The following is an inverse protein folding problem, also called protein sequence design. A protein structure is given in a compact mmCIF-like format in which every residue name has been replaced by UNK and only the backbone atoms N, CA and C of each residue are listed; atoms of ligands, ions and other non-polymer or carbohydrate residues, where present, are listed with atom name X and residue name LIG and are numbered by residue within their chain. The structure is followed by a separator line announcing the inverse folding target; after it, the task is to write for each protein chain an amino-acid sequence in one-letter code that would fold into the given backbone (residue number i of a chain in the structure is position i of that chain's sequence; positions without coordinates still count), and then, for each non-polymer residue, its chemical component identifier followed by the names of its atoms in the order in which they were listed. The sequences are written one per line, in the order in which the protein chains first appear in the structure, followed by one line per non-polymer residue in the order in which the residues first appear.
data_IF_361241557626
#
_entry.id   IF_361241557626
#
_cell.length_a   1.000
_cell.length_b   1.000
_cell.length_c   1.000
_cell.angle_alpha   90.00
_cell.angle_beta   90.00
_cell.angle_gamma   90.00
#
_symmetry.space_group_name_H-M   'P 1'
#
loop_
_entity.id
_entity.type
_entity.pdbx_description
1 polymer ?
2 non-polymer ?
3 water ?
#
# COMPACT_ATOMS: atom_id res chain seq x y z
N UNK A 26 21.86 5.40 -18.80
CA UNK A 26 21.62 4.60 -17.54
C UNK A 26 22.68 4.93 -16.46
N UNK A 27 23.96 4.87 -16.85
CA UNK A 27 25.11 5.26 -16.00
C UNK A 27 25.28 6.77 -15.74
N UNK A 28 24.50 7.58 -16.44
CA UNK A 28 24.46 9.06 -16.26
C UNK A 28 23.87 9.41 -14.88
N UNK A 29 23.01 8.52 -14.39
CA UNK A 29 22.38 8.71 -13.10
C UNK A 29 23.42 8.58 -11.96
N UNK A 30 23.26 9.39 -10.94
CA UNK A 30 24.03 9.19 -9.68
C UNK A 30 23.77 7.77 -9.27
N UNK A 31 24.78 7.17 -8.65
CA UNK A 31 24.77 5.74 -8.26
C UNK A 31 23.46 5.28 -7.63
N UNK A 32 22.96 6.03 -6.67
CA UNK A 32 21.80 5.63 -5.87
C UNK A 32 20.48 5.63 -6.63
N UNK A 33 20.44 6.28 -7.81
CA UNK A 33 19.28 6.27 -8.66
C UNK A 33 19.35 5.34 -9.87
N UNK A 34 20.41 4.61 -10.01
CA UNK A 34 20.55 3.69 -11.15
C UNK A 34 19.64 2.50 -10.97
N UNK A 35 19.22 1.94 -12.11
CA UNK A 35 18.40 0.74 -12.19
C UNK A 35 19.14 -0.27 -13.05
N UNK A 36 19.55 -1.41 -12.44
CA UNK A 36 20.19 -2.49 -13.17
C UNK A 36 19.16 -3.27 -14.00
N UNK A 37 19.60 -3.61 -15.23
CA UNK A 37 18.83 -4.45 -16.20
C UNK A 37 19.82 -5.39 -16.94
N UNK A 38 19.34 -6.25 -17.84
CA UNK A 38 20.30 -6.98 -18.72
C UNK A 38 21.26 -6.06 -19.45
N UNK A 39 20.81 -4.88 -19.88
CA UNK A 39 21.64 -3.97 -20.67
C UNK A 39 22.66 -3.21 -19.82
N UNK A 40 22.42 -3.10 -18.50
CA UNK A 40 23.29 -2.34 -17.63
C UNK A 40 23.19 -3.03 -16.28
N UNK A 41 24.06 -4.01 -16.09
CA UNK A 41 23.82 -5.03 -15.09
C UNK A 41 24.36 -4.61 -13.74
N UNK A 42 24.24 -5.52 -12.77
CA UNK A 42 24.49 -5.09 -11.36
C UNK A 42 25.95 -4.70 -11.20
N UNK A 43 26.86 -5.43 -11.81
CA UNK A 43 28.30 -5.15 -11.67
C UNK A 43 28.58 -3.80 -12.34
N UNK A 44 27.94 -3.56 -13.49
CA UNK A 44 28.16 -2.30 -14.22
C UNK A 44 27.64 -1.11 -13.46
N UNK A 45 26.50 -1.27 -12.79
CA UNK A 45 25.89 -0.15 -12.08
C UNK A 45 26.50 0.08 -10.66
N UNK A 46 26.80 -1.03 -9.96
CA UNK A 46 27.06 -1.02 -8.50
C UNK A 46 28.32 -1.73 -8.10
N UNK A 47 29.09 -2.25 -9.07
CA UNK A 47 30.38 -2.89 -8.83
C UNK A 47 30.24 -4.35 -8.46
N UNK A 48 31.39 -5.03 -8.48
CA UNK A 48 31.52 -6.36 -8.05
C UNK A 48 31.02 -6.55 -6.62
N UNK A 49 30.37 -7.70 -6.45
CA UNK A 49 30.01 -8.22 -5.11
C UNK A 49 31.22 -8.62 -4.34
N UNK A 50 31.25 -8.27 -3.05
CA UNK A 50 32.35 -8.72 -2.22
C UNK A 50 32.16 -8.40 -0.74
N UNK A 51 33.24 -8.63 0.05
CA UNK A 51 33.22 -8.52 1.51
C UNK A 51 33.44 -7.18 2.10
N UNK A 52 34.00 -6.20 1.38
CA UNK A 52 34.45 -4.98 2.04
C UNK A 52 33.25 -4.09 2.30
N UNK A 53 33.39 -3.17 3.26
CA UNK A 53 32.30 -2.28 3.64
C UNK A 53 31.68 -1.45 2.59
N UNK A 54 32.41 -1.07 1.55
CA UNK A 54 31.89 -0.18 0.52
C UNK A 54 31.32 -0.99 -0.66
N UNK A 55 31.39 -2.31 -0.61
CA UNK A 55 30.86 -3.18 -1.66
C UNK A 55 29.49 -3.72 -1.28
N UNK A 56 28.67 -3.96 -2.28
CA UNK A 56 27.50 -4.76 -2.07
C UNK A 56 27.77 -6.23 -1.96
N UNK A 57 26.91 -6.97 -1.27
CA UNK A 57 27.10 -8.42 -1.14
C UNK A 57 25.96 -9.26 -1.67
N UNK A 58 24.97 -8.59 -2.22
CA UNK A 58 23.73 -9.25 -2.58
C UNK A 58 23.68 -9.56 -4.06
N UNK A 59 23.36 -10.82 -4.35
CA UNK A 59 22.94 -11.31 -5.70
C UNK A 59 23.78 -12.48 -6.16
N UNK A 60 23.10 -13.50 -6.68
CA UNK A 60 23.75 -14.63 -7.34
C UNK A 60 24.06 -14.25 -8.79
N UNK A 61 24.62 -15.17 -9.60
CA UNK A 61 25.10 -14.75 -10.92
C UNK A 61 23.95 -14.33 -11.82
N UNK A 62 22.78 -14.98 -11.68
CA UNK A 62 21.63 -14.67 -12.47
C UNK A 62 21.09 -13.25 -12.18
N UNK A 63 20.84 -12.94 -10.89
CA UNK A 63 20.45 -11.57 -10.54
C UNK A 63 21.46 -10.53 -10.95
N UNK A 64 22.74 -10.82 -10.82
CA UNK A 64 23.74 -9.90 -11.20
C UNK A 64 23.64 -9.57 -12.70
N UNK A 65 23.41 -10.60 -13.52
CA UNK A 65 23.39 -10.41 -14.96
C UNK A 65 22.10 -9.72 -15.43
N UNK A 66 21.01 -10.01 -14.76
CA UNK A 66 19.71 -9.49 -15.14
C UNK A 66 19.18 -8.23 -14.46
N UNK A 67 19.61 -7.95 -13.22
CA UNK A 67 19.02 -6.87 -12.49
C UNK A 67 17.52 -6.95 -12.37
N UNK A 68 16.85 -5.83 -12.61
CA UNK A 68 15.44 -5.79 -12.47
C UNK A 68 14.70 -6.64 -13.54
N UNK A 69 15.39 -7.17 -14.54
CA UNK A 69 14.80 -8.21 -15.43
C UNK A 69 14.81 -9.59 -14.82
N UNK A 70 15.40 -9.77 -13.62
CA UNK A 70 15.46 -11.08 -12.98
C UNK A 70 14.06 -11.54 -12.71
N UNK A 71 13.83 -12.86 -12.90
CA UNK A 71 12.46 -13.34 -12.88
C UNK A 71 11.77 -13.12 -11.54
N UNK A 72 12.51 -13.24 -10.44
CA UNK A 72 11.96 -12.97 -9.10
C UNK A 72 12.29 -11.58 -8.52
N UNK A 73 12.60 -10.61 -9.36
CA UNK A 73 12.89 -9.28 -8.91
C UNK A 73 11.80 -8.67 -8.07
N UNK A 74 10.52 -8.79 -8.48
CA UNK A 74 9.46 -8.21 -7.66
C UNK A 74 9.34 -8.72 -6.21
N UNK A 75 9.70 -9.96 -6.01
CA UNK A 75 9.71 -10.58 -4.68
C UNK A 75 10.90 -10.08 -3.81
N UNK A 76 11.92 -9.54 -4.42
CA UNK A 76 13.06 -8.89 -3.69
C UNK A 76 12.67 -7.46 -3.47
N UNK A 77 12.26 -6.78 -4.54
CA UNK A 77 11.90 -5.40 -4.47
C UNK A 77 10.79 -5.03 -3.44
N UNK A 78 9.94 -5.96 -3.05
CA UNK A 78 8.94 -5.69 -2.07
C UNK A 78 9.57 -5.28 -0.69
N UNK A 79 10.87 -5.58 -0.50
CA UNK A 79 11.56 -5.23 0.76
C UNK A 79 12.32 -3.91 0.72
N UNK A 80 12.58 -3.41 -0.47
CA UNK A 80 13.22 -2.12 -0.62
C UNK A 80 12.34 -0.97 -0.08
N UNK A 81 13.02 0.01 0.55
CA UNK A 81 12.22 1.06 1.16
C UNK A 81 11.84 2.17 0.20
N UNK A 82 10.66 2.73 0.41
CA UNK A 82 10.23 4.02 -0.26
C UNK A 82 11.26 5.12 0.17
N UNK A 83 11.33 6.25 -0.55
CA UNK A 83 12.21 7.33 -0.12
C UNK A 83 11.87 7.80 1.29
N UNK A 84 10.56 7.93 1.59
CA UNK A 84 10.16 8.38 2.91
C UNK A 84 10.60 7.37 3.99
N UNK A 85 10.43 6.06 3.74
CA UNK A 85 10.78 5.03 4.70
C UNK A 85 12.34 4.95 4.82
N UNK A 86 13.06 5.14 3.73
CA UNK A 86 14.57 5.14 3.82
C UNK A 86 15.04 6.20 4.82
N UNK A 87 14.47 7.41 4.76
CA UNK A 87 14.86 8.46 5.70
C UNK A 87 14.15 8.38 7.02
N UNK A 88 13.03 7.65 7.08
CA UNK A 88 12.31 7.51 8.31
C UNK A 88 12.76 6.36 9.18
N UNK A 89 13.17 5.24 8.60
CA UNK A 89 13.47 4.08 9.42
C UNK A 89 14.95 4.01 9.76
N UNK A 90 15.81 4.52 8.88
CA UNK A 90 17.24 4.26 8.95
C UNK A 90 17.92 5.10 10.01
N UNK A 91 19.11 4.67 10.44
CA UNK A 91 20.03 5.57 11.12
C UNK A 91 20.90 6.19 10.09
N UNK A 92 20.87 7.49 10.00
CA UNK A 92 21.51 8.23 8.96
C UNK A 92 22.68 9.02 9.59
N UNK A 93 23.80 9.06 8.89
CA UNK A 93 25.02 9.77 9.34
C UNK A 93 25.65 10.51 8.15
N UNK A 94 26.59 11.38 8.46
CA UNK A 94 27.41 12.04 7.42
C UNK A 94 28.85 11.83 7.86
N UNK A 95 29.66 11.33 6.94
CA UNK A 95 31.09 11.09 7.24
C UNK A 95 31.95 11.69 6.16
N UNK A 96 32.96 12.45 6.56
CA UNK A 96 33.91 13.06 5.60
C UNK A 96 35.17 12.20 5.65
N UNK A 97 35.52 11.54 4.55
CA UNK A 97 36.72 10.67 4.47
C UNK A 97 37.57 11.20 3.30
N UNK A 98 38.81 10.68 3.13
CA UNK A 98 39.61 11.17 2.01
C UNK A 98 38.94 11.00 0.64
N UNK A 99 38.05 10.01 0.47
CA UNK A 99 37.36 9.85 -0.82
C UNK A 99 36.20 10.81 -1.07
N UNK A 100 35.72 11.48 -0.03
CA UNK A 100 34.51 12.34 -0.19
C UNK A 100 33.64 12.40 1.09
N UNK A 101 32.47 12.99 0.90
CA UNK A 101 31.49 13.16 1.94
C UNK A 101 30.39 12.13 1.63
N UNK A 102 30.08 11.33 2.64
CA UNK A 102 29.24 10.17 2.50
C UNK A 102 28.05 10.26 3.45
N UNK A 103 26.88 9.94 2.90
CA UNK A 103 25.62 9.74 3.65
C UNK A 103 25.55 8.29 3.99
N UNK A 104 25.73 7.97 5.26
CA UNK A 104 25.72 6.60 5.74
C UNK A 104 24.29 6.22 6.19
N UNK A 105 23.95 4.92 6.10
CA UNK A 105 22.60 4.44 6.44
C UNK A 105 22.68 3.02 6.96
N UNK A 106 21.88 2.73 7.97
CA UNK A 106 21.77 1.39 8.51
C UNK A 106 20.37 1.22 9.03
N UNK A 107 19.87 0.00 8.94
CA UNK A 107 18.51 -0.29 9.51
C UNK A 107 18.13 -1.77 9.36
N UNK A 108 16.86 -2.08 9.62
CA UNK A 108 16.42 -3.43 9.54
C UNK A 108 14.95 -3.38 9.21
N UNK A 109 14.52 -4.26 8.33
CA UNK A 109 13.18 -4.32 7.88
C UNK A 109 12.61 -5.68 8.28
N UNK A 110 11.47 -5.70 8.96
CA UNK A 110 10.91 -6.98 9.43
C UNK A 110 10.15 -7.67 8.33
N UNK A 111 10.39 -8.94 8.16
CA UNK A 111 9.60 -9.71 7.22
C UNK A 111 8.25 -10.03 7.94
N UNK A 112 7.21 -10.20 7.14
CA UNK A 112 5.87 -10.51 7.74
C UNK A 112 5.82 -12.02 7.82
N UNK A 113 6.02 -12.58 9.00
CA UNK A 113 6.01 -14.08 9.06
C UNK A 113 4.59 -14.69 8.98
N UNK A 114 3.55 -13.86 8.99
CA UNK A 114 2.20 -14.34 8.66
C UNK A 114 1.88 -14.43 7.14
N UNK A 115 2.69 -13.84 6.28
CA UNK A 115 2.47 -13.91 4.86
C UNK A 115 2.67 -15.38 4.42
N UNK A 116 1.68 -15.97 3.74
CA UNK A 116 1.91 -17.37 3.33
C UNK A 116 3.14 -17.55 2.40
N UNK A 117 3.63 -16.49 1.77
CA UNK A 117 4.86 -16.58 1.00
C UNK A 117 6.17 -16.46 1.79
N UNK A 118 6.08 -16.28 3.11
CA UNK A 118 7.23 -16.06 3.98
C UNK A 118 8.35 -17.10 3.73
N UNK A 119 8.00 -18.40 3.67
CA UNK A 119 9.02 -19.46 3.45
C UNK A 119 9.80 -19.30 2.18
N UNK A 120 9.07 -19.00 1.12
CA UNK A 120 9.72 -18.71 -0.15
C UNK A 120 10.58 -17.42 -0.16
N UNK A 121 10.16 -16.42 0.59
CA UNK A 121 10.95 -15.19 0.71
C UNK A 121 12.31 -15.50 1.41
N UNK A 122 12.26 -16.33 2.46
CA UNK A 122 13.48 -16.75 3.19
C UNK A 122 14.39 -17.49 2.24
N UNK A 123 13.86 -18.43 1.47
CA UNK A 123 14.65 -19.17 0.48
C UNK A 123 15.28 -18.24 -0.56
N UNK A 124 14.45 -17.33 -1.09
CA UNK A 124 14.92 -16.36 -2.07
C UNK A 124 16.02 -15.46 -1.52
N UNK A 125 15.82 -14.86 -0.35
CA UNK A 125 16.90 -14.06 0.23
C UNK A 125 18.18 -14.87 0.54
N UNK A 126 18.08 -16.07 1.09
CA UNK A 126 19.24 -16.95 1.26
C UNK A 126 20.04 -17.24 -0.01
N UNK A 127 19.36 -17.33 -1.14
CA UNK A 127 20.03 -17.59 -2.38
C UNK A 127 20.94 -16.45 -2.86
N UNK A 128 20.64 -15.21 -2.46
CA UNK A 128 21.36 -14.06 -2.94
C UNK A 128 22.31 -13.40 -1.91
N UNK A 129 22.05 -13.59 -0.62
CA UNK A 129 22.96 -12.96 0.33
C UNK A 129 24.32 -13.69 0.36
N UNK A 130 25.41 -12.95 0.03
CA UNK A 130 26.77 -13.46 -0.02
C UNK A 130 26.91 -14.60 -1.02
N UNK A 131 26.04 -14.65 -2.02
CA UNK A 131 26.11 -15.68 -3.08
C UNK A 131 27.51 -15.66 -3.79
N UNK A 132 28.13 -14.48 -3.84
CA UNK A 132 29.43 -14.26 -4.52
C UNK A 132 30.51 -15.17 -3.98
N UNK A 133 30.36 -15.57 -2.74
CA UNK A 133 31.33 -16.44 -2.11
C UNK A 133 31.48 -17.78 -2.85
N UNK A 134 30.45 -18.22 -3.57
CA UNK A 134 30.57 -19.48 -4.29
C UNK A 134 30.81 -19.37 -5.81
N UNK A 135 31.05 -18.17 -6.31
CA UNK A 135 31.16 -18.01 -7.76
C UNK A 135 32.51 -18.65 -8.13
N UNK A 136 32.57 -19.30 -9.29
CA UNK A 136 33.87 -19.74 -9.78
C UNK A 136 34.83 -18.54 -9.99
N UNK B 14 -4.82 19.13 -1.69
CA UNK B 14 -3.37 18.79 -1.72
C UNK B 14 -2.77 18.43 -0.34
N UNK B 15 -3.27 19.04 0.73
CA UNK B 15 -2.83 18.77 2.10
C UNK B 15 -3.98 18.37 3.03
N UNK B 16 -3.78 17.27 3.74
CA UNK B 16 -4.78 16.75 4.69
C UNK B 16 -4.26 16.77 6.13
N UNK B 17 -5.20 16.76 7.06
CA UNK B 17 -4.91 16.64 8.49
C UNK B 17 -5.07 15.21 8.90
N UNK B 18 -4.29 14.74 9.90
CA UNK B 18 -4.43 13.35 10.37
C UNK B 18 -5.75 13.21 11.06
N UNK B 19 -6.35 12.08 10.88
CA UNK B 19 -7.51 11.66 11.66
C UNK B 19 -7.16 10.25 12.00
N UNK B 20 -7.77 9.75 13.07
CA UNK B 20 -7.57 8.33 13.42
C UNK B 20 -7.97 7.43 12.24
N UNK B 21 -8.89 7.92 11.40
CA UNK B 21 -9.45 7.16 10.28
C UNK B 21 -8.45 6.94 9.18
N UNK B 22 -7.87 8.04 8.74
CA UNK B 22 -6.92 8.00 7.67
C UNK B 22 -5.60 7.37 8.18
N UNK B 23 -5.23 7.57 9.46
CA UNK B 23 -4.04 6.96 10.04
C UNK B 23 -4.12 5.42 10.06
N UNK B 24 -5.34 4.90 10.23
CA UNK B 24 -5.57 3.47 10.33
C UNK B 24 -5.43 2.86 8.94
N UNK B 25 -5.79 3.63 7.91
CA UNK B 25 -5.55 3.17 6.54
C UNK B 25 -4.07 3.22 6.20
N UNK B 26 -3.41 4.33 6.54
CA UNK B 26 -1.96 4.46 6.14
C UNK B 26 -1.11 3.38 6.72
N UNK B 27 -1.47 2.95 7.94
CA UNK B 27 -0.68 2.03 8.76
C UNK B 27 -0.78 0.63 8.26
N UNK B 28 -1.74 0.35 7.37
CA UNK B 28 -1.81 -1.01 6.75
C UNK B 28 -0.69 -1.34 5.78
N UNK B 29 0.01 -0.32 5.27
CA UNK B 29 1.17 -0.59 4.40
C UNK B 29 2.32 -1.22 5.23
N UNK B 30 3.03 -2.21 4.68
CA UNK B 30 4.35 -2.63 5.25
C UNK B 30 5.23 -1.38 5.53
N UNK B 31 5.85 -1.39 6.69
CA UNK B 31 6.63 -0.27 7.16
C UNK B 31 7.48 0.35 6.09
N UNK B 32 8.23 -0.46 5.37
CA UNK B 32 9.23 -0.02 4.35
C UNK B 32 8.62 0.64 3.14
N UNK B 33 7.30 0.49 2.99
CA UNK B 33 6.54 1.11 1.83
C UNK B 33 5.62 2.25 2.27
N UNK B 34 5.63 2.58 3.54
CA UNK B 34 4.89 3.75 3.99
C UNK B 34 5.45 5.06 3.43
N UNK B 35 4.55 6.04 3.29
CA UNK B 35 4.91 7.41 2.90
C UNK B 35 4.43 8.37 4.00
N UNK B 36 5.32 9.10 4.66
CA UNK B 36 4.89 10.07 5.63
C UNK B 36 4.44 11.36 4.89
N UNK B 37 3.36 11.95 5.42
CA UNK B 37 2.79 13.18 4.89
C UNK B 37 2.27 13.95 6.13
N UNK B 38 1.71 15.13 5.88
CA UNK B 38 1.14 15.89 6.95
C UNK B 38 0.02 15.12 7.66
N UNK B 39 -0.68 14.26 6.94
CA UNK B 39 -1.77 13.48 7.50
C UNK B 39 -1.33 12.18 8.25
N UNK B 40 -0.03 11.82 8.14
CA UNK B 40 0.51 10.58 8.65
C UNK B 40 2.01 10.83 8.80
N UNK B 41 2.38 11.46 9.89
CA UNK B 41 3.66 12.09 9.94
C UNK B 41 4.78 11.03 10.21
N UNK B 42 6.01 11.53 10.25
CA UNK B 42 7.17 10.61 10.44
C UNK B 42 7.06 9.73 11.70
N UNK B 43 6.64 10.33 12.81
CA UNK B 43 6.46 9.61 14.03
C UNK B 43 5.40 8.54 13.90
N UNK B 44 4.25 8.87 13.32
CA UNK B 44 3.19 7.92 13.07
C UNK B 44 3.66 6.74 12.19
N UNK B 45 4.38 7.02 11.11
CA UNK B 45 4.74 6.02 10.13
C UNK B 45 5.96 5.22 10.59
N UNK B 46 6.93 5.88 11.23
CA UNK B 46 8.24 5.25 11.45
C UNK B 46 8.71 5.29 12.91
N UNK B 47 7.90 5.78 13.84
CA UNK B 47 8.29 5.73 15.27
C UNK B 47 9.05 7.00 15.65
N UNK B 48 9.08 7.27 16.95
CA UNK B 48 9.78 8.42 17.45
C UNK B 48 11.25 8.35 17.07
N UNK B 49 11.87 9.50 16.75
CA UNK B 49 13.31 9.57 16.51
C UNK B 49 14.01 9.30 17.81
N UNK B 50 15.18 8.70 17.70
CA UNK B 50 15.97 8.48 18.90
C UNK B 50 17.32 7.83 18.64
N UNK B 51 18.08 7.50 19.71
CA UNK B 51 19.46 7.04 19.58
C UNK B 51 19.65 5.56 19.43
N UNK B 52 18.61 4.77 19.61
CA UNK B 52 18.77 3.34 19.70
C UNK B 52 19.02 2.70 18.35
N UNK B 53 19.55 1.50 18.42
CA UNK B 53 19.88 0.74 17.23
C UNK B 53 18.55 0.44 16.55
N UNK B 54 18.53 0.60 15.26
CA UNK B 54 17.32 0.29 14.49
C UNK B 54 16.16 1.28 14.78
N UNK B 55 16.42 2.41 15.49
CA UNK B 55 15.41 3.43 15.64
C UNK B 55 15.82 4.54 14.65
N UNK B 56 14.90 5.21 13.98
CA UNK B 56 15.32 6.27 13.04
C UNK B 56 15.82 7.52 13.83
N UNK B 57 16.84 8.20 13.27
CA UNK B 57 17.38 9.42 13.89
C UNK B 57 17.21 10.67 13.03
N UNK B 58 16.52 10.61 11.89
CA UNK B 58 16.55 11.73 10.89
C UNK B 58 15.26 12.53 10.90
N UNK B 59 15.41 13.82 11.07
CA UNK B 59 14.31 14.73 10.91
C UNK B 59 14.25 15.75 12.01
N UNK B 60 14.21 17.01 11.62
CA UNK B 60 13.87 18.09 12.53
C UNK B 60 12.36 18.19 12.73
N UNK B 61 11.92 19.18 13.56
CA UNK B 61 10.45 19.18 13.85
C UNK B 61 9.59 19.38 12.62
N UNK B 62 10.03 20.22 11.66
CA UNK B 62 9.25 20.47 10.48
C UNK B 62 9.13 19.25 9.59
N UNK B 63 10.29 18.61 9.33
CA UNK B 63 10.22 17.40 8.50
C UNK B 63 9.40 16.32 9.23
N UNK B 64 9.58 16.18 10.54
CA UNK B 64 8.81 15.13 11.22
C UNK B 64 7.27 15.31 11.03
N UNK B 65 6.82 16.54 11.10
CA UNK B 65 5.40 16.87 11.02
C UNK B 65 4.90 16.79 9.61
N UNK B 66 5.75 17.02 8.62
CA UNK B 66 5.28 17.09 7.26
C UNK B 66 5.60 15.92 6.36
N UNK B 67 6.67 15.15 6.66
CA UNK B 67 7.04 14.08 5.77
C UNK B 67 7.34 14.51 4.35
N UNK B 68 6.75 13.81 3.37
CA UNK B 68 7.00 14.17 1.96
C UNK B 68 6.30 15.49 1.53
N UNK B 69 5.53 16.10 2.41
CA UNK B 69 4.99 17.46 2.18
C UNK B 69 5.94 18.54 2.56
N UNK B 70 7.06 18.19 3.18
CA UNK B 70 8.12 19.14 3.49
C UNK B 70 8.56 19.83 2.24
N UNK B 71 8.67 21.16 2.30
CA UNK B 71 8.92 21.93 1.08
C UNK B 71 10.27 21.62 0.43
N UNK B 72 11.26 21.19 1.22
CA UNK B 72 12.56 20.84 0.66
C UNK B 72 12.79 19.28 0.56
N UNK B 73 11.71 18.53 0.61
CA UNK B 73 11.71 17.06 0.41
C UNK B 73 12.44 16.59 -0.85
N UNK B 74 12.23 17.21 -2.04
CA UNK B 74 12.97 16.75 -3.21
C UNK B 74 14.49 16.77 -3.05
N UNK B 75 15.05 17.73 -2.32
CA UNK B 75 16.49 17.83 -2.10
C UNK B 75 17.02 16.78 -1.09
N UNK B 76 16.13 16.23 -0.27
CA UNK B 76 16.46 15.07 0.55
C UNK B 76 16.28 13.77 -0.30
N UNK B 77 15.12 13.64 -0.94
CA UNK B 77 14.80 12.46 -1.75
C UNK B 77 15.79 12.11 -2.88
N UNK B 78 16.49 13.10 -3.41
CA UNK B 78 17.54 12.85 -4.39
C UNK B 78 18.59 11.88 -3.89
N UNK B 79 18.70 11.68 -2.57
CA UNK B 79 19.70 10.79 -1.97
C UNK B 79 19.14 9.38 -1.65
N UNK B 80 17.82 9.16 -1.73
CA UNK B 80 17.21 7.89 -1.41
C UNK B 80 17.39 6.94 -2.56
N UNK B 81 17.72 5.68 -2.24
CA UNK B 81 18.07 4.76 -3.36
C UNK B 81 16.85 4.18 -4.05
N UNK B 82 16.95 3.95 -5.36
CA UNK B 82 16.03 3.08 -6.05
C UNK B 82 16.05 1.66 -5.45
N UNK B 83 15.03 0.84 -5.70
CA UNK B 83 15.05 -0.56 -5.24
C UNK B 83 16.23 -1.32 -5.74
N UNK B 84 16.61 -1.09 -6.99
CA UNK B 84 17.79 -1.75 -7.58
C UNK B 84 19.05 -1.34 -6.86
N UNK B 85 19.22 0.00 -6.61
CA UNK B 85 20.42 0.46 -5.93
C UNK B 85 20.48 0.04 -4.43
N UNK B 86 19.34 -0.03 -3.80
CA UNK B 86 19.25 -0.49 -2.44
C UNK B 86 19.86 -1.89 -2.30
N UNK B 87 19.39 -2.80 -3.12
CA UNK B 87 19.93 -4.13 -3.17
C UNK B 87 21.25 -4.26 -3.84
N UNK B 88 21.63 -3.31 -4.69
CA UNK B 88 22.91 -3.33 -5.35
C UNK B 88 24.07 -2.78 -4.58
N UNK B 89 23.81 -1.68 -3.84
CA UNK B 89 24.86 -0.99 -3.10
C UNK B 89 25.08 -1.51 -1.69
N UNK B 90 24.03 -1.96 -1.09
CA UNK B 90 24.05 -2.17 0.35
C UNK B 90 24.66 -3.50 0.75
N UNK B 91 25.08 -3.56 2.02
CA UNK B 91 25.32 -4.88 2.71
C UNK B 91 24.08 -5.38 3.33
N UNK B 92 23.62 -6.52 2.87
CA UNK B 92 22.32 -7.11 3.21
C UNK B 92 22.58 -8.32 4.03
N UNK B 93 21.80 -8.50 5.09
CA UNK B 93 21.91 -9.64 5.97
C UNK B 93 20.52 -10.06 6.42
N UNK B 94 20.42 -11.20 7.08
CA UNK B 94 19.12 -11.67 7.51
C UNK B 94 19.35 -12.14 8.93
N UNK B 95 18.54 -11.73 9.85
CA UNK B 95 18.70 -12.13 11.27
C UNK B 95 17.42 -12.69 11.75
N UNK B 96 17.47 -13.83 12.45
CA UNK B 96 16.27 -14.36 13.03
C UNK B 96 16.33 -14.21 14.53
N UNK B 97 15.33 -13.58 15.11
CA UNK B 97 15.39 -13.23 16.53
C UNK B 97 14.03 -13.56 17.17
N UNK B 98 13.92 -13.30 18.51
CA UNK B 98 12.64 -13.57 19.14
C UNK B 98 11.50 -12.72 18.61
N UNK B 99 11.80 -11.53 18.01
CA UNK B 99 10.78 -10.71 17.37
C UNK B 99 10.38 -11.05 15.95
N UNK B 100 11.13 -11.93 15.29
CA UNK B 100 10.87 -12.26 13.87
C UNK B 100 12.13 -12.38 13.06
N UNK B 101 11.93 -12.33 11.74
CA UNK B 101 13.00 -12.43 10.79
C UNK B 101 13.18 -11.02 10.17
N UNK B 102 14.42 -10.54 10.15
CA UNK B 102 14.70 -9.12 9.84
C UNK B 102 15.75 -9.10 8.70
N UNK B 103 15.46 -8.32 7.68
CA UNK B 103 16.45 -8.01 6.67
C UNK B 103 17.28 -6.82 7.09
N UNK B 104 18.58 -7.02 7.34
CA UNK B 104 19.41 -5.90 7.77
C UNK B 104 20.08 -5.25 6.57
N UNK B 105 20.38 -3.94 6.67
CA UNK B 105 20.98 -3.24 5.57
C UNK B 105 21.96 -2.19 6.13
N UNK B 106 23.08 -2.03 5.45
CA UNK B 106 23.99 -0.94 5.73
C UNK B 106 24.58 -0.48 4.40
N UNK B 107 24.96 0.78 4.34
CA UNK B 107 25.73 1.30 3.20
C UNK B 107 26.02 2.77 3.33
N UNK B 108 26.47 3.33 2.22
CA UNK B 108 26.83 4.74 2.17
C UNK B 108 26.69 5.25 0.74
N UNK B 109 26.22 6.47 0.65
CA UNK B 109 25.98 7.14 -0.59
C UNK B 109 26.86 8.36 -0.67
N UNK B 110 27.65 8.43 -1.74
CA UNK B 110 28.62 9.52 -1.83
C UNK B 110 27.96 10.77 -2.39
N UNK B 111 28.20 11.91 -1.74
CA UNK B 111 27.69 13.18 -2.23
C UNK B 111 28.68 13.63 -3.36
N UNK B 112 28.17 14.38 -4.33
CA UNK B 112 29.03 14.82 -5.44
C UNK B 112 29.57 16.20 -5.11
N UNK B 113 30.84 16.29 -4.69
CA UNK B 113 31.37 17.57 -4.25
C UNK B 113 31.78 18.52 -5.41
N UNK B 114 31.55 18.11 -6.63
CA UNK B 114 31.72 19.03 -7.70
C UNK B 114 30.42 19.77 -7.97
N UNK B 115 29.26 19.28 -7.46
CA UNK B 115 27.97 19.99 -7.65
C UNK B 115 28.09 21.35 -6.94
N UNK B 116 27.77 22.47 -7.63
CA UNK B 116 27.80 23.78 -6.91
C UNK B 116 26.82 23.80 -5.70
N UNK B 117 25.79 22.94 -5.74
CA UNK B 117 24.85 22.78 -4.62
C UNK B 117 25.33 21.94 -3.41
N UNK B 118 26.53 21.41 -3.49
CA UNK B 118 27.06 20.45 -2.54
C UNK B 118 27.03 21.01 -1.15
N UNK B 119 27.56 22.21 -0.92
CA UNK B 119 27.59 22.77 0.46
C UNK B 119 26.19 22.90 1.06
N UNK B 120 25.22 23.35 0.28
CA UNK B 120 23.80 23.38 0.67
C UNK B 120 23.23 21.97 0.96
N UNK B 121 23.63 20.96 0.18
CA UNK B 121 23.17 19.60 0.45
C UNK B 121 23.66 19.07 1.80
N UNK B 122 24.94 19.33 2.10
CA UNK B 122 25.54 18.98 3.37
C UNK B 122 24.78 19.69 4.50
N UNK B 123 24.46 20.98 4.34
CA UNK B 123 23.86 21.70 5.40
C UNK B 123 22.42 21.12 5.63
N UNK B 124 21.76 20.77 4.54
CA UNK B 124 20.36 20.34 4.67
C UNK B 124 20.33 18.97 5.34
N UNK B 125 21.24 18.10 4.95
CA UNK B 125 21.32 16.78 5.60
C UNK B 125 21.67 16.85 7.08
N UNK B 126 22.66 17.65 7.42
CA UNK B 126 23.07 17.84 8.84
C UNK B 126 22.03 18.49 9.72
N UNK B 127 21.20 19.32 9.14
CA UNK B 127 20.07 19.93 9.86
C UNK B 127 19.09 18.89 10.42
N UNK B 128 18.97 17.75 9.74
CA UNK B 128 17.98 16.73 10.15
C UNK B 128 18.59 15.58 10.90
N UNK B 129 19.88 15.32 10.71
CA UNK B 129 20.51 14.20 11.40
C UNK B 129 20.63 14.50 12.92
N UNK B 130 19.99 13.67 13.73
CA UNK B 130 20.05 13.80 15.22
C UNK B 130 19.46 15.11 15.71
N UNK B 131 18.57 15.71 14.91
CA UNK B 131 17.87 16.94 15.32
C UNK B 131 17.04 16.71 16.59
N UNK B 132 16.51 15.49 16.72
CA UNK B 132 15.60 15.14 17.79
C UNK B 132 16.19 15.45 19.16
N UNK B 133 17.51 15.51 19.27
CA UNK B 133 18.16 15.79 20.53
C UNK B 133 17.86 17.15 21.08
N UNK B 134 17.37 18.08 20.23
CA UNK B 134 17.17 19.46 20.67
C UNK B 134 15.73 19.79 20.93
N UNK B 135 14.85 18.80 20.95
CA UNK B 135 13.44 19.04 21.25
C UNK B 135 12.76 17.80 21.85
N UNK B 136 11.60 17.96 22.55
CA UNK B 136 10.94 16.80 23.15
C UNK B 136 10.53 15.82 22.05
N UNK C 26 -18.63 -0.02 19.22
CA UNK C 26 -18.47 -0.49 17.80
C UNK C 26 -19.20 0.45 16.83
N UNK C 27 -20.33 0.97 17.29
CA UNK C 27 -21.06 2.08 16.65
C UNK C 27 -20.30 3.41 16.39
N UNK C 28 -19.17 3.62 17.07
CA UNK C 28 -18.40 4.85 16.88
C UNK C 28 -17.72 4.88 15.51
N UNK C 29 -17.61 3.73 14.84
CA UNK C 29 -17.02 3.69 13.50
C UNK C 29 -17.92 4.27 12.39
N UNK C 30 -17.30 4.92 11.39
CA UNK C 30 -18.19 5.27 10.24
C UNK C 30 -18.86 3.99 9.71
N UNK C 31 -20.01 4.13 9.11
CA UNK C 31 -20.80 3.01 8.73
C UNK C 31 -19.96 2.02 7.94
N UNK C 32 -19.22 2.49 6.93
CA UNK C 32 -18.50 1.64 6.01
C UNK C 32 -17.38 0.84 6.68
N UNK C 33 -16.98 1.24 7.87
CA UNK C 33 -15.93 0.49 8.58
C UNK C 33 -16.39 -0.38 9.76
N UNK C 34 -17.67 -0.41 10.02
CA UNK C 34 -18.19 -1.20 11.15
C UNK C 34 -18.10 -2.68 10.82
N UNK C 35 -18.09 -3.45 11.87
CA UNK C 35 -18.06 -4.90 11.78
C UNK C 35 -19.22 -5.42 12.61
N UNK C 36 -20.15 -6.14 12.02
CA UNK C 36 -21.30 -6.62 12.82
C UNK C 36 -20.89 -7.94 13.53
N UNK C 37 -21.44 -8.09 14.75
CA UNK C 37 -21.23 -9.24 15.63
C UNK C 37 -22.55 -9.50 16.30
N UNK C 38 -22.59 -10.59 17.08
CA UNK C 38 -23.66 -10.82 17.99
C UNK C 38 -24.02 -9.61 18.84
N UNK C 39 -22.99 -8.95 19.33
CA UNK C 39 -23.12 -7.76 20.17
C UNK C 39 -23.61 -6.47 19.51
N UNK C 40 -23.34 -6.36 18.20
CA UNK C 40 -23.70 -5.19 17.44
C UNK C 40 -24.07 -5.75 16.06
N UNK C 41 -25.32 -6.15 15.88
CA UNK C 41 -25.68 -7.02 14.77
C UNK C 41 -25.86 -6.26 13.47
N UNK C 42 -26.31 -6.96 12.44
CA UNK C 42 -26.38 -6.36 11.13
C UNK C 42 -27.41 -5.25 11.08
N UNK C 43 -28.56 -5.44 11.75
CA UNK C 43 -29.58 -4.43 11.79
C UNK C 43 -29.12 -3.18 12.53
N UNK C 44 -28.44 -3.41 13.64
CA UNK C 44 -27.91 -2.32 14.45
C UNK C 44 -26.86 -1.53 13.66
N UNK C 45 -26.00 -2.24 12.96
CA UNK C 45 -24.90 -1.55 12.30
C UNK C 45 -25.25 -0.95 10.96
N UNK C 46 -26.14 -1.63 10.21
CA UNK C 46 -26.39 -1.35 8.78
C UNK C 46 -27.85 -1.15 8.46
N UNK C 47 -28.75 -1.20 9.46
CA UNK C 47 -30.15 -1.00 9.20
C UNK C 47 -30.88 -2.30 8.92
N UNK C 48 -32.19 -2.23 9.06
CA UNK C 48 -33.07 -3.25 8.51
C UNK C 48 -32.84 -3.51 7.01
N UNK C 49 -32.84 -4.82 6.66
CA UNK C 49 -32.86 -5.20 5.28
C UNK C 49 -34.12 -4.72 4.56
N UNK C 50 -33.96 -4.41 3.29
CA UNK C 50 -35.05 -3.99 2.51
C UNK C 50 -34.84 -3.81 1.03
N UNK C 51 -35.89 -3.38 0.29
CA UNK C 51 -35.84 -3.28 -1.14
C UNK C 51 -35.38 -1.97 -1.74
N UNK C 52 -35.20 -0.94 -0.89
CA UNK C 52 -34.93 0.39 -1.39
C UNK C 52 -33.50 0.58 -1.74
N UNK C 53 -33.30 1.59 -2.57
CA UNK C 53 -32.01 1.80 -3.13
C UNK C 53 -30.86 1.87 -2.12
N UNK C 54 -31.08 2.49 -1.00
CA UNK C 54 -30.01 2.68 0.01
C UNK C 54 -30.00 1.65 1.11
N UNK C 55 -30.92 0.67 1.04
CA UNK C 55 -31.03 -0.33 2.10
C UNK C 55 -30.23 -1.56 1.64
N UNK C 56 -29.55 -2.19 2.56
CA UNK C 56 -28.95 -3.53 2.32
C UNK C 56 -30.06 -4.56 2.12
N UNK C 57 -29.86 -5.54 1.20
CA UNK C 57 -30.78 -6.66 1.02
C UNK C 57 -30.23 -8.01 1.40
N UNK C 58 -29.03 -8.08 1.99
CA UNK C 58 -28.35 -9.35 2.11
C UNK C 58 -28.40 -9.83 3.57
N UNK C 59 -28.83 -11.08 3.77
CA UNK C 59 -28.75 -11.68 5.07
C UNK C 59 -30.04 -12.35 5.49
N UNK C 60 -29.94 -13.64 5.85
CA UNK C 60 -31.09 -14.30 6.47
C UNK C 60 -31.09 -13.99 7.90
N UNK C 61 -32.09 -14.54 8.66
CA UNK C 61 -32.13 -14.21 10.08
C UNK C 61 -30.94 -14.57 10.86
N UNK C 62 -30.34 -15.71 10.57
CA UNK C 62 -29.17 -16.12 11.25
C UNK C 62 -27.99 -15.17 11.06
N UNK C 63 -27.73 -14.82 9.81
CA UNK C 63 -26.60 -13.87 9.58
C UNK C 63 -26.89 -12.46 10.18
N UNK C 64 -28.11 -11.99 10.06
CA UNK C 64 -28.48 -10.71 10.61
C UNK C 64 -28.15 -10.69 12.08
N UNK C 65 -28.47 -11.76 12.82
CA UNK C 65 -28.23 -11.69 14.29
C UNK C 65 -26.81 -11.92 14.71
N UNK C 66 -25.97 -12.47 13.85
CA UNK C 66 -24.64 -12.81 14.21
C UNK C 66 -23.53 -12.02 13.51
N UNK C 67 -23.78 -11.46 12.31
CA UNK C 67 -22.68 -10.75 11.63
C UNK C 67 -21.51 -11.67 11.36
N UNK C 68 -20.30 -11.21 11.69
CA UNK C 68 -19.09 -11.88 11.45
C UNK C 68 -18.90 -13.03 12.48
N UNK C 69 -19.76 -13.16 13.51
CA UNK C 69 -19.79 -14.40 14.31
C UNK C 69 -20.50 -15.55 13.59
N UNK C 70 -21.25 -15.25 12.51
CA UNK C 70 -21.87 -16.28 11.72
C UNK C 70 -20.86 -17.36 11.43
N UNK C 71 -21.23 -18.59 11.72
CA UNK C 71 -20.28 -19.69 11.57
C UNK C 71 -19.75 -19.93 10.16
N UNK C 72 -20.52 -19.56 9.12
CA UNK C 72 -20.07 -19.65 7.72
C UNK C 72 -19.67 -18.28 7.10
N UNK C 73 -19.34 -17.36 7.97
CA UNK C 73 -18.89 -16.00 7.49
C UNK C 73 -17.70 -16.04 6.55
N UNK C 74 -16.70 -16.92 6.79
CA UNK C 74 -15.56 -16.90 5.87
C UNK C 74 -15.90 -17.23 4.45
N UNK C 75 -16.92 -18.07 4.21
CA UNK C 75 -17.30 -18.41 2.86
C UNK C 75 -18.08 -17.24 2.12
N UNK C 76 -18.56 -16.31 2.90
CA UNK C 76 -19.21 -15.08 2.32
C UNK C 76 -18.08 -14.05 2.08
N UNK C 77 -17.28 -13.82 3.11
CA UNK C 77 -16.24 -12.78 3.09
C UNK C 77 -15.23 -12.98 2.00
N UNK C 78 -15.09 -14.23 1.52
CA UNK C 78 -14.17 -14.47 0.43
C UNK C 78 -14.50 -13.65 -0.80
N UNK C 79 -15.74 -13.20 -0.94
CA UNK C 79 -16.16 -12.44 -2.04
C UNK C 79 -16.03 -10.91 -1.83
N UNK C 80 -15.82 -10.45 -0.61
CA UNK C 80 -15.81 -8.99 -0.38
C UNK C 80 -14.49 -8.39 -0.94
N UNK C 81 -14.55 -7.21 -1.51
CA UNK C 81 -13.33 -6.65 -2.10
C UNK C 81 -12.36 -5.97 -1.08
N UNK C 82 -11.08 -6.09 -1.33
CA UNK C 82 -10.07 -5.27 -0.68
C UNK C 82 -10.37 -3.77 -0.99
N UNK C 83 -9.81 -2.87 -0.23
CA UNK C 83 -9.96 -1.44 -0.52
C UNK C 83 -9.53 -1.09 -1.96
N UNK C 84 -8.38 -1.62 -2.37
CA UNK C 84 -7.81 -1.40 -3.70
C UNK C 84 -8.73 -1.88 -4.76
N UNK C 85 -9.28 -3.07 -4.57
CA UNK C 85 -10.21 -3.63 -5.57
C UNK C 85 -11.54 -2.88 -5.59
N UNK C 86 -12.00 -2.42 -4.43
CA UNK C 86 -13.25 -1.69 -4.36
C UNK C 86 -13.13 -0.45 -5.33
N UNK C 87 -12.05 0.30 -5.16
CA UNK C 87 -11.79 1.50 -5.97
C UNK C 87 -11.30 1.21 -7.35
N UNK C 88 -10.75 0.00 -7.53
CA UNK C 88 -10.26 -0.40 -8.83
C UNK C 88 -11.33 -0.98 -9.78
N UNK C 89 -12.21 -1.80 -9.24
CA UNK C 89 -13.20 -2.53 -10.01
C UNK C 89 -14.51 -1.71 -10.19
N UNK C 90 -14.84 -0.86 -9.23
CA UNK C 90 -16.20 -0.26 -9.20
C UNK C 90 -16.37 0.95 -10.06
N UNK C 91 -17.63 1.24 -10.37
CA UNK C 91 -18.03 2.47 -10.94
C UNK C 91 -18.36 3.41 -9.82
N UNK C 92 -17.58 4.48 -9.67
CA UNK C 92 -17.67 5.38 -8.49
C UNK C 92 -18.29 6.67 -8.95
N UNK C 93 -19.19 7.20 -8.12
CA UNK C 93 -19.79 8.52 -8.36
C UNK C 93 -19.92 9.32 -7.12
N UNK C 94 -20.27 10.60 -7.30
CA UNK C 94 -20.45 11.47 -6.13
C UNK C 94 -21.74 12.21 -6.36
N UNK C 95 -22.61 12.14 -5.38
CA UNK C 95 -23.92 12.77 -5.39
C UNK C 95 -24.01 13.75 -4.21
N UNK C 96 -24.31 15.02 -4.52
CA UNK C 96 -24.56 16.00 -3.42
C UNK C 96 -26.06 16.24 -3.39
N UNK C 97 -26.65 16.01 -2.21
CA UNK C 97 -28.13 16.04 -2.07
C UNK C 97 -28.45 16.77 -0.78
N UNK C 98 -29.72 17.03 -0.51
CA UNK C 98 -30.03 17.62 0.76
C UNK C 98 -29.65 16.84 2.01
N UNK C 99 -29.38 15.53 1.91
CA UNK C 99 -28.92 14.74 3.02
C UNK C 99 -27.40 14.72 3.24
N UNK C 100 -26.64 15.20 2.25
CA UNK C 100 -25.18 15.27 2.38
C UNK C 100 -24.54 14.92 1.03
N UNK C 101 -23.27 14.52 1.10
CA UNK C 101 -22.50 14.16 -0.07
C UNK C 101 -22.25 12.65 0.06
N UNK C 102 -22.57 11.96 -1.00
CA UNK C 102 -22.60 10.50 -1.03
C UNK C 102 -21.64 9.97 -2.11
N UNK C 103 -20.82 8.98 -1.76
CA UNK C 103 -20.02 8.30 -2.72
C UNK C 103 -20.78 7.04 -3.21
N UNK C 104 -21.22 7.05 -4.46
CA UNK C 104 -21.97 5.93 -5.02
C UNK C 104 -21.01 4.89 -5.62
N UNK C 105 -21.43 3.64 -5.57
CA UNK C 105 -20.62 2.58 -6.11
C UNK C 105 -21.52 1.51 -6.75
N UNK C 106 -21.09 0.95 -7.87
CA UNK C 106 -21.67 -0.26 -8.46
C UNK C 106 -20.62 -1.11 -9.11
N UNK C 107 -20.76 -2.43 -9.06
CA UNK C 107 -19.81 -3.27 -9.77
C UNK C 107 -20.30 -4.68 -9.79
N UNK C 108 -19.40 -5.54 -10.21
CA UNK C 108 -19.68 -6.94 -10.25
C UNK C 108 -18.38 -7.76 -10.11
N UNK C 109 -18.47 -8.85 -9.38
CA UNK C 109 -17.31 -9.73 -9.08
C UNK C 109 -17.63 -11.11 -9.71
N UNK C 110 -16.76 -11.61 -10.57
CA UNK C 110 -17.00 -12.83 -11.26
C UNK C 110 -16.68 -14.01 -10.31
N UNK C 111 -17.60 -14.93 -10.19
CA UNK C 111 -17.35 -16.15 -9.43
C UNK C 111 -16.44 -17.06 -10.33
N UNK C 112 -15.65 -17.93 -9.68
CA UNK C 112 -14.82 -18.94 -10.41
C UNK C 112 -15.63 -20.24 -10.59
N UNK C 113 -16.19 -20.44 -11.79
CA UNK C 113 -17.06 -21.56 -12.03
C UNK C 113 -16.27 -22.87 -12.08
N UNK C 114 -14.95 -22.79 -12.09
CA UNK C 114 -14.11 -23.98 -12.01
C UNK C 114 -13.92 -24.50 -10.59
N UNK C 115 -14.17 -23.71 -9.54
CA UNK C 115 -13.80 -24.10 -8.16
C UNK C 115 -14.76 -25.22 -7.84
N UNK C 116 -14.26 -26.37 -7.34
CA UNK C 116 -15.21 -27.48 -6.95
C UNK C 116 -16.35 -27.05 -6.00
N UNK C 117 -16.11 -25.98 -5.24
CA UNK C 117 -17.10 -25.45 -4.32
C UNK C 117 -18.11 -24.45 -4.97
N UNK C 118 -18.05 -24.24 -6.29
CA UNK C 118 -18.81 -23.22 -6.99
C UNK C 118 -20.31 -23.35 -6.74
N UNK C 119 -20.86 -24.55 -6.87
CA UNK C 119 -22.30 -24.69 -6.70
C UNK C 119 -22.72 -24.34 -5.28
N UNK C 120 -21.96 -24.82 -4.30
CA UNK C 120 -22.23 -24.45 -2.88
C UNK C 120 -22.10 -22.91 -2.64
N UNK C 121 -21.14 -22.29 -3.31
CA UNK C 121 -21.01 -20.77 -3.20
C UNK C 121 -22.23 -20.09 -3.71
N UNK C 122 -22.73 -20.51 -4.89
CA UNK C 122 -23.97 -19.94 -5.42
C UNK C 122 -25.13 -20.13 -4.47
N UNK C 123 -25.19 -21.32 -3.87
CA UNK C 123 -26.31 -21.59 -2.97
C UNK C 123 -26.22 -20.74 -1.67
N UNK C 124 -25.01 -20.61 -1.14
CA UNK C 124 -24.79 -19.86 0.06
C UNK C 124 -25.12 -18.38 -0.20
N UNK C 125 -24.81 -17.84 -1.38
CA UNK C 125 -25.09 -16.40 -1.69
C UNK C 125 -26.60 -16.17 -1.93
N UNK C 126 -27.21 -17.06 -2.67
CA UNK C 126 -28.63 -17.02 -2.83
C UNK C 126 -29.44 -17.23 -1.56
N UNK C 127 -28.91 -17.93 -0.57
CA UNK C 127 -29.63 -18.14 0.69
C UNK C 127 -29.86 -16.77 1.42
N UNK C 128 -28.96 -15.83 1.18
CA UNK C 128 -28.95 -14.53 1.89
C UNK C 128 -29.51 -13.40 1.07
N UNK C 129 -29.38 -13.48 -0.25
CA UNK C 129 -29.85 -12.43 -1.14
C UNK C 129 -31.38 -12.38 -1.05
N UNK C 130 -31.92 -11.23 -0.59
CA UNK C 130 -33.35 -11.04 -0.50
C UNK C 130 -34.06 -11.98 0.49
N UNK C 131 -33.32 -12.56 1.42
CA UNK C 131 -33.92 -13.49 2.42
C UNK C 131 -35.02 -12.75 3.22
N UNK C 132 -34.80 -11.43 3.45
CA UNK C 132 -35.67 -10.61 4.30
C UNK C 132 -37.13 -10.66 3.78
N UNK C 133 -37.32 -10.93 2.50
CA UNK C 133 -38.64 -11.05 1.94
C UNK C 133 -39.55 -12.11 2.58
N UNK C 134 -38.94 -13.12 3.18
CA UNK C 134 -39.68 -14.24 3.74
C UNK C 134 -39.87 -14.10 5.25
N UNK C 135 -39.55 -12.96 5.87
CA UNK C 135 -39.89 -12.79 7.27
C UNK C 135 -40.23 -11.34 7.56
N UNK C 136 -40.94 -11.06 8.66
CA UNK C 136 -41.24 -9.68 9.00
C UNK C 136 -39.95 -8.87 9.27
N UNK D 28 -1.40 -15.22 -8.97
CA UNK D 28 -2.43 -14.12 -8.87
C UNK D 28 -3.59 -14.50 -7.93
N UNK D 29 -4.09 -13.51 -7.22
CA UNK D 29 -5.19 -13.71 -6.30
C UNK D 29 -6.49 -13.64 -7.11
N UNK D 30 -7.60 -14.12 -6.53
CA UNK D 30 -8.91 -13.69 -7.11
C UNK D 30 -8.96 -12.14 -7.24
N UNK D 31 -9.57 -11.65 -8.28
CA UNK D 31 -9.54 -10.25 -8.61
C UNK D 31 -9.91 -9.33 -7.46
N UNK D 32 -11.00 -9.68 -6.77
CA UNK D 32 -11.53 -8.86 -5.66
C UNK D 32 -10.59 -8.75 -4.43
N UNK D 33 -9.61 -9.64 -4.32
CA UNK D 33 -8.64 -9.60 -3.23
C UNK D 33 -7.29 -8.99 -3.62
N UNK D 34 -7.13 -8.58 -4.87
CA UNK D 34 -5.89 -7.99 -5.29
C UNK D 34 -5.70 -6.65 -4.67
N UNK D 35 -4.42 -6.30 -4.50
CA UNK D 35 -3.99 -5.00 -4.08
C UNK D 35 -3.02 -4.43 -5.09
N UNK D 36 -3.34 -3.27 -5.63
CA UNK D 36 -2.49 -2.58 -6.59
C UNK D 36 -1.38 -1.80 -5.88
N UNK D 37 -0.20 -1.80 -6.53
CA UNK D 37 0.99 -1.06 -6.05
C UNK D 37 1.80 -0.65 -7.29
N UNK D 38 2.89 0.09 -7.07
CA UNK D 38 3.73 0.39 -8.20
C UNK D 38 4.15 -0.85 -8.97
N UNK D 39 4.39 -1.94 -8.28
CA UNK D 39 4.78 -3.21 -8.91
C UNK D 39 3.69 -4.00 -9.66
N UNK D 40 2.42 -3.73 -9.34
CA UNK D 40 1.31 -4.37 -9.97
C UNK D 40 0.17 -3.37 -9.91
N UNK D 41 0.03 -2.60 -10.98
CA UNK D 41 -0.64 -1.36 -10.83
C UNK D 41 -2.15 -1.55 -11.12
N UNK D 42 -2.89 -0.48 -10.98
CA UNK D 42 -4.36 -0.57 -11.11
C UNK D 42 -4.77 -1.12 -12.47
N UNK D 43 -4.17 -0.69 -13.58
CA UNK D 43 -4.50 -1.30 -14.88
C UNK D 43 -4.19 -2.76 -14.93
N UNK D 44 -3.06 -3.16 -14.36
CA UNK D 44 -2.64 -4.54 -14.38
C UNK D 44 -3.60 -5.45 -13.56
N UNK D 45 -3.96 -4.94 -12.40
CA UNK D 45 -4.83 -5.68 -11.51
C UNK D 45 -6.30 -5.65 -11.92
N UNK D 46 -6.77 -4.49 -12.39
CA UNK D 46 -8.18 -4.24 -12.53
C UNK D 46 -8.65 -3.76 -13.89
N UNK D 47 -7.77 -3.71 -14.88
CA UNK D 47 -8.15 -3.34 -16.21
C UNK D 47 -8.11 -1.85 -16.41
N UNK D 48 -8.01 -1.45 -17.69
CA UNK D 48 -8.02 -0.04 -17.93
C UNK D 48 -9.36 0.66 -17.48
N UNK D 49 -9.21 1.92 -17.10
CA UNK D 49 -10.38 2.75 -16.75
C UNK D 49 -11.22 3.02 -18.03
N UNK D 50 -12.52 3.09 -17.88
CA UNK D 50 -13.31 3.44 -18.98
C UNK D 50 -14.76 3.56 -18.63
N UNK D 51 -15.61 3.69 -19.65
CA UNK D 51 -17.04 3.98 -19.42
C UNK D 51 -17.96 2.77 -19.35
N UNK D 52 -17.47 1.58 -19.68
CA UNK D 52 -18.35 0.42 -19.74
C UNK D 52 -18.72 -0.08 -18.35
N UNK D 53 -19.88 -0.70 -18.23
CA UNK D 53 -20.32 -1.22 -16.94
C UNK D 53 -19.41 -2.18 -16.23
N UNK D 54 -18.65 -2.99 -16.95
CA UNK D 54 -17.73 -3.89 -16.34
C UNK D 54 -16.35 -3.29 -16.12
N UNK D 55 -16.13 -2.01 -16.45
CA UNK D 55 -14.87 -1.35 -16.22
C UNK D 55 -14.94 -0.46 -14.95
N UNK D 56 -13.84 -0.31 -14.25
CA UNK D 56 -13.75 0.76 -13.27
C UNK D 56 -13.54 2.11 -13.92
N UNK D 57 -13.91 3.15 -13.22
CA UNK D 57 -13.79 4.55 -13.75
C UNK D 57 -12.96 5.46 -12.85
N UNK D 58 -12.43 4.91 -11.78
CA UNK D 58 -11.78 5.65 -10.76
C UNK D 58 -10.29 5.58 -10.87
N UNK D 59 -9.70 6.75 -10.93
CA UNK D 59 -8.25 6.97 -10.76
C UNK D 59 -7.65 7.83 -11.86
N UNK D 60 -6.84 8.78 -11.45
CA UNK D 60 -6.06 9.65 -12.38
C UNK D 60 -4.74 8.93 -12.68
N UNK D 61 -3.88 9.53 -13.50
CA UNK D 61 -2.66 8.77 -13.92
C UNK D 61 -1.70 8.38 -12.80
N UNK D 62 -1.59 9.27 -11.81
CA UNK D 62 -0.80 8.96 -10.60
C UNK D 62 -1.32 7.77 -9.79
N UNK D 63 -2.63 7.77 -9.52
CA UNK D 63 -3.22 6.60 -8.78
C UNK D 63 -3.13 5.33 -9.53
N UNK D 64 -3.44 5.38 -10.82
CA UNK D 64 -3.39 4.16 -11.65
C UNK D 64 -2.01 3.56 -11.63
N UNK D 65 -0.99 4.40 -11.72
CA UNK D 65 0.44 3.93 -11.70
C UNK D 65 0.94 3.46 -10.32
N UNK D 66 0.39 4.02 -9.24
CA UNK D 66 0.94 3.83 -7.89
C UNK D 66 0.08 2.89 -7.03
N UNK D 67 -1.23 2.82 -7.31
CA UNK D 67 -2.12 2.01 -6.46
C UNK D 67 -2.02 2.44 -5.02
N UNK D 68 -1.88 1.50 -4.12
CA UNK D 68 -1.83 1.84 -2.69
C UNK D 68 -0.53 2.58 -2.30
N UNK D 69 0.45 2.74 -3.21
CA UNK D 69 1.61 3.61 -2.95
C UNK D 69 1.31 5.08 -3.19
N UNK D 70 0.15 5.37 -3.78
CA UNK D 70 -0.27 6.74 -4.03
C UNK D 70 -0.28 7.54 -2.68
N UNK D 71 0.28 8.73 -2.72
CA UNK D 71 0.40 9.60 -1.53
C UNK D 71 -0.91 9.78 -0.76
N UNK D 72 -1.99 10.00 -1.51
CA UNK D 72 -3.31 10.22 -0.86
C UNK D 72 -4.21 8.94 -0.71
N UNK D 73 -3.61 7.78 -0.83
CA UNK D 73 -4.40 6.51 -0.83
C UNK D 73 -5.18 6.37 0.50
N UNK D 74 -4.58 6.70 1.66
CA UNK D 74 -5.31 6.58 2.89
C UNK D 74 -6.58 7.40 2.96
N UNK D 75 -6.57 8.54 2.28
CA UNK D 75 -7.76 9.41 2.23
C UNK D 75 -8.88 8.82 1.33
N UNK D 76 -8.50 7.93 0.39
CA UNK D 76 -9.46 7.26 -0.40
C UNK D 76 -9.97 6.01 0.32
N UNK D 77 -9.03 5.22 0.83
CA UNK D 77 -9.30 3.93 1.43
C UNK D 77 -10.16 3.99 2.67
N UNK D 78 -10.22 5.16 3.32
CA UNK D 78 -11.12 5.33 4.44
C UNK D 78 -12.58 5.18 4.01
N UNK D 79 -12.89 5.27 2.69
CA UNK D 79 -14.24 5.18 2.26
C UNK D 79 -14.54 3.72 1.78
N UNK D 80 -13.54 2.87 1.66
CA UNK D 80 -13.78 1.53 1.19
C UNK D 80 -14.42 0.71 2.34
N UNK D 81 -15.37 -0.15 2.03
CA UNK D 81 -16.06 -0.93 3.08
C UNK D 81 -15.31 -2.15 3.59
N UNK D 82 -15.41 -2.37 4.88
CA UNK D 82 -15.11 -3.65 5.51
C UNK D 82 -15.95 -4.73 4.86
N UNK D 83 -15.50 -5.96 4.99
CA UNK D 83 -16.21 -7.08 4.47
C UNK D 83 -17.62 -7.14 5.06
N UNK D 84 -17.78 -6.88 6.35
CA UNK D 84 -19.09 -6.88 6.99
C UNK D 84 -19.99 -5.78 6.38
N UNK D 85 -19.41 -4.59 6.18
CA UNK D 85 -20.13 -3.47 5.65
C UNK D 85 -20.44 -3.61 4.16
N UNK D 86 -19.55 -4.22 3.41
CA UNK D 86 -19.84 -4.51 1.96
C UNK D 86 -21.12 -5.32 1.87
N UNK D 87 -21.21 -6.41 2.66
CA UNK D 87 -22.39 -7.26 2.61
C UNK D 87 -23.57 -6.72 3.48
N UNK D 88 -23.31 -5.81 4.40
CA UNK D 88 -24.36 -5.14 5.18
C UNK D 88 -25.02 -3.98 4.58
N UNK D 89 -24.26 -3.17 3.82
CA UNK D 89 -24.79 -1.95 3.28
C UNK D 89 -25.34 -2.09 1.87
N UNK D 90 -24.75 -2.98 1.04
CA UNK D 90 -24.97 -3.01 -0.41
C UNK D 90 -26.24 -3.72 -0.81
N UNK D 91 -26.68 -3.48 -2.00
CA UNK D 91 -27.67 -4.27 -2.64
C UNK D 91 -26.91 -5.31 -3.45
N UNK D 92 -27.08 -6.57 -3.10
CA UNK D 92 -26.28 -7.67 -3.65
C UNK D 92 -27.16 -8.44 -4.60
N UNK D 93 -26.63 -8.87 -5.73
CA UNK D 93 -27.40 -9.66 -6.73
C UNK D 93 -26.53 -10.74 -7.33
N UNK D 94 -27.12 -11.68 -8.04
CA UNK D 94 -26.41 -12.72 -8.74
C UNK D 94 -26.94 -12.71 -10.16
N UNK D 95 -26.07 -12.65 -11.16
CA UNK D 95 -26.45 -12.59 -12.54
C UNK D 95 -25.62 -13.66 -13.29
N UNK D 96 -26.25 -14.37 -14.19
CA UNK D 96 -25.55 -15.35 -15.07
C UNK D 96 -25.54 -14.76 -16.47
N UNK D 97 -24.35 -14.61 -17.04
CA UNK D 97 -24.16 -14.08 -18.41
C UNK D 97 -23.34 -15.12 -19.20
N UNK D 98 -23.15 -14.87 -20.50
CA UNK D 98 -22.34 -15.87 -21.21
C UNK D 98 -20.89 -15.98 -20.67
N UNK D 99 -20.34 -14.92 -20.07
CA UNK D 99 -18.95 -14.96 -19.54
C UNK D 99 -18.87 -15.63 -18.20
N UNK D 100 -20.00 -15.76 -17.49
CA UNK D 100 -19.96 -16.51 -16.22
C UNK D 100 -21.04 -16.04 -15.24
N UNK D 101 -20.82 -16.37 -13.97
CA UNK D 101 -21.74 -15.99 -12.86
C UNK D 101 -21.10 -14.89 -12.06
N UNK D 102 -21.87 -13.82 -11.83
CA UNK D 102 -21.38 -12.59 -11.27
C UNK D 102 -22.17 -12.19 -10.00
N UNK D 103 -21.43 -11.79 -8.99
CA UNK D 103 -22.00 -11.19 -7.79
C UNK D 103 -22.08 -9.69 -7.97
N UNK D 104 -23.28 -9.13 -8.17
CA UNK D 104 -23.45 -7.70 -8.38
C UNK D 104 -23.60 -6.94 -7.05
N UNK D 105 -23.17 -5.67 -7.01
CA UNK D 105 -23.23 -4.90 -5.74
C UNK D 105 -23.46 -3.43 -6.15
N UNK D 106 -24.34 -2.77 -5.42
CA UNK D 106 -24.54 -1.34 -5.54
C UNK D 106 -24.87 -0.73 -4.18
N UNK D 107 -24.47 0.52 -4.00
CA UNK D 107 -24.78 1.23 -2.75
C UNK D 107 -24.18 2.63 -2.74
N UNK D 108 -24.12 3.22 -1.54
CA UNK D 108 -23.67 4.60 -1.41
C UNK D 108 -23.19 4.79 -0.02
N UNK D 109 -22.08 5.51 0.11
CA UNK D 109 -21.44 5.79 1.39
C UNK D 109 -21.47 7.29 1.66
N UNK D 110 -21.97 7.68 2.82
CA UNK D 110 -22.12 9.12 3.12
C UNK D 110 -20.83 9.67 3.68
N UNK D 111 -20.36 10.80 3.14
CA UNK D 111 -19.13 11.46 3.68
C UNK D 111 -19.53 12.15 4.97
N UNK D 112 -18.61 12.23 5.91
CA UNK D 112 -18.84 12.95 7.12
C UNK D 112 -18.44 14.44 6.84
N UNK D 113 -19.40 15.32 6.69
CA UNK D 113 -19.08 16.74 6.54
C UNK D 113 -18.70 17.46 7.87
N UNK D 114 -18.55 16.75 9.00
CA UNK D 114 -17.86 17.24 10.20
C UNK D 114 -16.36 16.92 10.21
N UNK D 115 -15.90 16.10 9.27
CA UNK D 115 -14.47 15.82 9.16
C UNK D 115 -13.80 17.13 8.66
N UNK D 116 -12.71 17.56 9.34
CA UNK D 116 -11.99 18.79 8.95
C UNK D 116 -11.46 18.72 7.53
N UNK D 117 -11.23 17.50 7.05
CA UNK D 117 -10.80 17.24 5.68
C UNK D 117 -11.89 17.12 4.64
N UNK D 118 -13.15 17.37 5.00
CA UNK D 118 -14.24 17.22 4.05
C UNK D 118 -14.02 17.92 2.69
N UNK D 119 -13.68 19.23 2.68
CA UNK D 119 -13.50 19.93 1.43
C UNK D 119 -12.40 19.37 0.59
N UNK D 120 -11.33 18.95 1.25
CA UNK D 120 -10.21 18.38 0.54
C UNK D 120 -10.58 16.99 -0.01
N UNK D 121 -11.37 16.27 0.74
CA UNK D 121 -11.84 14.93 0.28
C UNK D 121 -12.62 15.07 -0.97
N UNK D 122 -13.51 16.11 -1.03
CA UNK D 122 -14.36 16.30 -2.21
C UNK D 122 -13.49 16.59 -3.42
N UNK D 123 -12.46 17.39 -3.23
CA UNK D 123 -11.52 17.76 -4.30
C UNK D 123 -10.74 16.53 -4.78
N UNK D 124 -10.32 15.75 -3.84
CA UNK D 124 -9.56 14.59 -4.14
C UNK D 124 -10.44 13.62 -4.93
N UNK D 125 -11.68 13.38 -4.49
CA UNK D 125 -12.47 12.41 -5.17
C UNK D 125 -12.80 12.86 -6.57
N UNK D 126 -13.08 14.13 -6.74
CA UNK D 126 -13.36 14.71 -8.04
C UNK D 126 -12.20 14.60 -9.03
N UNK D 127 -10.96 14.56 -8.52
CA UNK D 127 -9.78 14.46 -9.31
C UNK D 127 -9.68 13.01 -9.87
N UNK D 128 -10.35 12.04 -9.24
CA UNK D 128 -10.16 10.62 -9.64
C UNK D 128 -11.36 10.05 -10.37
N UNK D 129 -12.55 10.59 -10.13
CA UNK D 129 -13.78 10.05 -10.75
C UNK D 129 -13.77 10.46 -12.22
N UNK D 130 -13.64 9.48 -13.10
CA UNK D 130 -13.69 9.69 -14.52
C UNK D 130 -12.48 10.45 -15.02
N UNK D 131 -11.42 10.44 -14.27
CA UNK D 131 -10.21 11.14 -14.69
C UNK D 131 -9.72 10.68 -16.06
N UNK D 132 -9.96 9.39 -16.39
CA UNK D 132 -9.50 8.78 -17.68
C UNK D 132 -9.94 9.57 -18.90
N UNK D 133 -11.08 10.27 -18.78
CA UNK D 133 -11.60 11.10 -19.86
C UNK D 133 -10.62 12.16 -20.34
N UNK D 134 -9.70 12.62 -19.53
CA UNK D 134 -8.75 13.59 -20.07
C UNK D 134 -7.35 13.06 -20.12
N UNK D 135 -7.14 11.76 -20.09
CA UNK D 135 -5.78 11.25 -20.21
C UNK D 135 -5.25 11.56 -21.63
N UNK D 136 -3.96 11.87 -21.74
CA UNK D 136 -3.29 11.85 -23.06
C UNK D 136 -3.10 10.41 -23.56
X LIG E 1 -26.85 4.49 13.06
X LIG E 1 -25.76 4.26 14.08
X LIG E 1 -28.15 4.98 13.65
X LIG E 1 -27.03 3.36 12.07
X LIG E 1 -26.39 5.77 12.16
X LIG E 1 -25.68 7.08 12.80
X LIG E 1 -24.21 7.13 12.42
X LIG E 1 -26.01 7.15 14.28
X LIG E 1 -26.43 8.34 12.13
X LIG E 1 -26.09 9.04 10.72
X LIG E 1 -26.52 10.49 10.78
X LIG E 1 -24.69 8.75 10.23
X LIG E 1 -27.15 8.29 9.78
X LIG E 1 -28.42 7.87 10.22
X LIG E 1 -28.96 7.02 9.11
X LIG E 1 -28.45 7.54 7.87
X LIG E 1 -28.49 5.58 9.16
X LIG E 1 -29.33 4.77 9.99
X LIG E 1 -28.46 5.15 7.69
X LIG E 1 -29.64 4.48 7.21
X LIG E 1 -28.22 6.47 6.92
X LIG E 1 -26.82 6.49 6.53
X LIG E 1 -25.86 7.20 7.22
X LIG E 1 -24.67 6.98 6.73
X LIG E 1 -24.84 6.13 5.69
X LIG E 1 -23.93 5.52 4.73
X LIG E 1 -22.73 5.77 4.80
X LIG E 1 -24.43 4.65 3.79
X LIG E 1 -25.75 4.32 3.70
X LIG E 1 -26.07 3.44 2.66
X LIG E 1 -26.68 4.87 4.59
X LIG E 1 -26.27 5.77 5.55
#
# INVERSE_FOLDING_TARGET
MGSSHHHHHHGENLYFQSTKKSAAEASKKPRQKRTATKAYNVTQAFGRRGPEQTQGNFGDQELIRQGTDYKHWPQIAQFAPSASAFFGMSRIGMEVTPSGTWLTYTGAIKLDDKDPNFKDQVILLNKHIDAYKTFP
MGSSHHHHHHGENLYFQSTKKSAAEASKKPRQKRTATKAYNVTQAFGRRGPEQTQGNFGDQELIRQGTDYKHWPQIAQFAPSASAFFGMSRIGMEVTPSGTWLTYTGAIKLDDKDPNFKDQVILLNKHIDAYKTFP
MGSSHHHHHHGENLYFQSTKKSAAEASKKPRQKRTATKAYNVTQAFGRRGPEQTQGNFGDQELIRQGTDYKHWPQIAQFAPSASAFFGMSRIGMEVTPSGTWLTYTGAIKLDDKDPNFKDQVILLNKHIDAYKTFP
MGSSHHHHHHGENLYFQSTKKSAAEASKKPRQKRTATKAYNVTQAFGRRGPEQTQGNFGDQELIRQGTDYKHWPQIAQFAPSASAFFGMSRIGMEVTPSGTWLTYTGAIKLDDKDPNFKDQVILLNKHIDAYKTFP
GTP PG O1G O2G O3G O3B PB O1B O2B O3A PA O1A O2A O5' C5' C4' O4' C3' O3' C2' O2' C1' N9 C8 N7 C5 C6 O6 N1 C2 N2 N3 C4
#
